data_IF_961618140945
#
_entry.id   IF_961618140945
#
_cell.length_a   1.000
_cell.length_b   1.000
_cell.length_c   1.000
_cell.angle_alpha   90.00
_cell.angle_beta   90.00
_cell.angle_gamma   90.00
#
_symmetry.space_group_name_H-M   'P 1'
#
loop_
_entity.id
_entity.type
_entity.pdbx_description
1 polymer ?
#
# COMPACT_ATOMS: atom_id res chain seq x y z
N UNK A 1 19.41 -13.78 -0.17
CA UNK A 1 18.02 -14.31 -1.10
C UNK A 1 17.03 -13.20 -1.39
N UNK A 2 16.46 -13.79 -2.51
CA UNK A 2 15.39 -12.64 -3.38
C UNK A 2 14.06 -13.17 -2.80
N UNK A 3 13.26 -12.17 -2.50
CA UNK A 3 12.05 -11.83 -1.54
C UNK A 3 10.89 -11.45 -3.03
N UNK A 4 9.73 -12.34 -3.51
CA UNK A 4 8.82 -12.04 -4.12
C UNK A 4 8.26 -10.91 -3.02
N UNK A 5 7.78 -10.08 -3.36
CA UNK A 5 7.03 -8.74 -2.72
C UNK A 5 6.39 -8.18 -3.71
N UNK A 6 5.37 -8.92 -4.40
CA UNK A 6 4.29 -7.78 -5.18
C UNK A 6 3.59 -6.87 -4.51
N UNK A 7 2.86 -5.70 -5.40
CA UNK A 7 2.05 -4.97 -4.63
C UNK A 7 2.34 -3.76 -4.81
N UNK A 8 3.77 -3.28 -4.96
CA UNK A 8 3.60 -2.11 -5.83
C UNK A 8 3.97 -2.03 -7.24
N UNK A 9 4.58 -2.94 -7.78
CA UNK A 9 5.00 -3.79 -8.94
C UNK A 9 4.04 -5.04 -9.16
N UNK A 10 3.66 -5.67 -9.90
CA UNK A 10 3.75 -7.29 -10.00
C UNK A 10 5.02 -8.11 -9.11
N UNK A 11 6.10 -8.19 -10.38
CA UNK A 11 7.07 -8.39 -10.50
C UNK A 11 8.51 -7.67 -9.13
N UNK A 12 7.96 -7.20 -8.36
CA UNK A 12 9.07 -6.20 -7.27
C UNK A 12 9.70 -7.43 -6.37
N UNK A 13 10.96 -7.56 -6.20
CA UNK A 13 11.64 -7.85 -5.17
C UNK A 13 12.30 -7.38 -4.03
N UNK A 14 12.61 -7.52 -3.18
CA UNK A 14 13.61 -7.16 -1.62
C UNK A 14 14.68 -8.65 -1.88
N UNK A 15 15.49 -7.91 -1.26
CA UNK A 15 16.93 -8.48 -1.41
C UNK A 15 17.53 -8.78 0.30
N UNK A 16 17.18 -9.83 0.92
CA UNK A 16 17.69 -10.05 1.79
C UNK A 16 19.21 -10.61 1.70
N UNK A 17 20.24 -9.44 2.53
CA UNK A 17 21.92 -10.27 2.88
C UNK A 17 21.84 -10.76 4.01
N UNK A 18 21.99 -12.14 4.14
CA UNK A 18 22.28 -12.72 5.55
C UNK A 18 23.54 -13.22 5.50
N UNK A 19 24.19 -12.19 6.57
CA UNK A 19 25.35 -12.51 6.77
C UNK A 19 25.70 -13.24 8.09
N UNK A 20 25.99 -14.17 8.39
CA UNK A 20 25.48 -15.31 10.12
C UNK A 20 27.26 -13.93 11.20
N UNK A 21 27.79 -12.85 10.49
CA UNK A 21 28.42 -12.49 11.32
C UNK A 21 28.34 -10.40 11.32
N UNK A 22 27.08 -10.19 10.69
CA UNK A 22 26.60 -8.89 10.26
C UNK A 22 25.33 -8.55 10.49
N UNK A 23 24.69 -7.76 10.76
CA UNK A 23 23.32 -7.03 11.04
C UNK A 23 22.63 -8.06 9.61
N UNK A 24 21.47 -8.16 10.02
CA UNK A 24 20.51 -9.05 9.04
C UNK A 24 20.15 -7.68 8.30
N UNK A 25 20.24 -7.45 6.92
CA UNK A 25 20.11 -5.59 5.94
C UNK A 25 19.01 -6.53 4.85
N UNK A 26 17.67 -5.77 4.66
CA UNK A 26 16.98 -6.18 3.92
C UNK A 26 16.81 -4.66 2.66
N UNK A 27 17.40 -4.73 1.12
CA UNK A 27 17.27 -4.11 0.22
C UNK A 27 15.27 -4.29 -0.22
N UNK A 28 14.97 -3.00 0.50
CA UNK A 28 13.64 -3.09 0.36
C UNK A 28 12.53 -2.22 -0.90
N UNK A 29 14.05 -1.89 -1.84
CA UNK A 29 13.46 -0.77 -2.51
C UNK A 29 12.28 0.22 -2.24
N UNK A 30 11.25 -0.23 -3.41
CA UNK A 30 10.06 0.73 -3.69
C UNK A 30 8.91 -0.15 -2.53
N UNK A 31 9.19 -1.16 -2.13
CA UNK A 31 7.85 -1.59 -0.93
C UNK A 31 7.92 -0.99 0.34
N UNK A 32 8.88 -0.91 0.99
CA UNK A 32 9.11 0.17 1.72
C UNK A 32 9.84 1.12 2.14
N UNK A 33 9.48 1.97 1.91
CA UNK A 33 10.22 3.79 1.19
C UNK A 33 10.65 4.17 2.89
N UNK A 34 11.24 4.91 3.44
CA UNK A 34 11.30 5.52 4.76
C UNK A 34 10.84 7.04 4.64
N UNK A 35 10.55 7.84 3.64
CA UNK A 35 10.26 8.80 3.54
C UNK A 35 8.76 9.24 3.25
N UNK A 36 8.35 8.14 2.46
CA UNK A 36 6.58 8.43 2.03
C UNK A 36 6.38 6.83 2.09
N UNK A 37 4.93 6.65 1.94
CA UNK A 37 4.48 5.47 1.82
C UNK A 37 4.30 4.78 0.05
N UNK A 38 4.75 3.66 -0.52
CA UNK A 38 4.78 3.32 -1.43
C UNK A 38 3.63 3.34 -2.55
N UNK A 39 3.64 3.53 -3.66
CA UNK A 39 2.82 3.80 -4.57
C UNK A 39 2.44 2.20 -4.89
N UNK A 40 0.80 2.34 -4.95
CA UNK A 40 0.17 0.98 -5.36
C UNK A 40 -0.98 1.55 -6.27
N UNK A 41 -0.41 1.26 -7.58
CA UNK A 41 -1.21 1.75 -8.92
C UNK A 41 -1.46 0.48 -9.82
N UNK A 42 -3.08 0.14 -9.80
CA UNK A 42 -3.50 -0.86 -10.90
C UNK A 42 -2.87 0.21 -12.56
N UNK A 43 -2.97 -0.81 -13.40
CA UNK A 43 -3.00 -2.60 -12.95
C UNK A 43 -2.04 -3.01 -12.78
N UNK A 44 -0.39 -2.48 -12.91
CA UNK A 44 0.74 -3.26 -12.14
C UNK A 44 0.66 -3.83 -10.98
N UNK A 45 -0.03 -2.52 -9.77
CA UNK A 45 0.17 -2.42 -8.57
C UNK A 45 -1.24 -2.92 -7.45
N UNK A 46 -0.97 -4.12 -6.88
CA UNK A 46 -1.96 -4.83 -6.12
C UNK A 46 -1.98 -4.62 -4.54
N UNK A 47 -3.38 -4.07 -3.93
CA UNK A 47 -2.93 -3.94 -2.68
C UNK A 47 -3.17 -5.05 -1.78
N UNK A 48 -4.10 -6.25 -2.21
CA UNK A 48 -3.92 -7.49 -1.58
C UNK A 48 -2.76 -8.29 -1.35
N UNK A 49 -1.81 -8.13 -2.88
CA UNK A 49 -0.59 -8.25 -2.53
C UNK A 49 0.35 -7.69 -1.71
N UNK A 50 0.41 -5.98 -1.91
CA UNK A 50 0.94 -5.59 -1.08
C UNK A 50 1.08 -5.59 0.20
N UNK A 51 0.03 -5.70 0.70
CA UNK A 51 -0.27 -6.11 2.35
C UNK A 51 -0.09 -7.44 2.94
N UNK A 52 -0.40 -8.52 1.52
CA UNK A 52 0.21 -10.14 2.28
C UNK A 52 1.59 -9.87 1.98
N UNK A 53 2.25 -8.93 1.20
CA UNK A 53 3.83 -8.48 1.41
C UNK A 53 4.34 -8.11 2.37
N UNK A 54 3.66 -6.65 2.88
CA UNK A 54 3.92 -6.55 4.28
C UNK A 54 4.31 -7.36 5.37
N UNK A 55 2.79 -8.39 5.22
CA UNK A 55 3.16 -9.30 6.05
C UNK A 55 4.35 -10.04 6.09
N UNK A 56 4.32 -10.77 4.91
CA UNK A 56 5.88 -11.56 5.28
C UNK A 56 6.90 -10.64 5.47
N UNK A 57 7.08 -9.26 5.13
CA UNK A 57 8.28 -8.63 5.99
C UNK A 57 8.01 -7.90 7.54
N UNK A 58 6.91 -8.26 8.15
CA UNK A 58 6.77 -8.05 9.37
C UNK A 58 7.16 -9.73 10.05
N UNK A 59 6.85 -10.81 9.35
CA UNK A 59 7.54 -11.99 10.05
C UNK A 59 9.19 -12.54 10.16
N UNK A 60 9.86 -11.04 9.42
CA UNK A 60 11.33 -11.54 9.49
C UNK A 60 11.71 -10.08 11.04
N UNK A 61 12.59 -10.50 10.99
CA UNK A 61 13.64 -10.00 12.21
C UNK A 61 14.97 -9.02 11.91
N UNK A 62 14.69 -8.31 10.73
CA UNK A 62 15.80 -7.77 9.95
C UNK A 62 16.34 -6.55 11.03
N UNK A 63 17.29 -6.17 10.79
CA UNK A 63 18.34 -5.12 11.76
C UNK A 63 17.99 -4.20 11.13
N UNK A 64 18.21 -3.74 9.70
CA UNK A 64 17.95 -2.82 9.27
C UNK A 64 17.55 -2.89 7.59
N UNK A 65 16.96 -2.09 7.08
CA UNK A 65 16.25 -1.90 5.85
C UNK A 65 16.99 -0.73 5.10
N UNK A 66 17.08 -1.12 3.78
CA UNK A 66 17.89 -0.12 2.94
C UNK A 66 16.71 -0.23 1.72
N UNK A 67 15.96 1.13 1.77
CA UNK A 67 15.21 1.39 1.01
C UNK A 67 15.65 2.12 -0.18
N UNK A 68 14.67 2.01 -1.63
CA UNK A 68 14.66 2.65 -3.04
C UNK A 68 15.24 4.52 -2.99
N UNK A 69 14.01 4.96 -1.66
CA UNK A 69 14.10 6.03 -1.74
C UNK A 69 13.97 6.55 0.00
N UNK A 70 14.78 7.26 0.23
CA UNK A 70 14.67 7.78 1.52
C UNK A 70 16.04 7.25 2.42
N UNK A 71 16.52 7.43 3.36
CA UNK A 71 17.34 7.38 4.52
C UNK A 71 17.30 5.66 5.21
N UNK A 72 18.25 5.10 5.53
CA UNK A 72 18.34 3.52 5.86
C UNK A 72 17.09 3.76 6.90
N UNK A 73 16.63 2.41 7.22
CA UNK A 73 15.44 2.34 8.28
C UNK A 73 16.21 1.25 9.52
N UNK A 74 16.97 1.89 10.74
CA UNK A 74 17.22 1.17 11.33
C UNK A 74 15.78 0.55 12.20
N UNK A 75 15.53 -0.90 13.22
CA UNK A 75 15.03 -1.41 13.65
C UNK A 75 13.43 -0.82 12.57
N UNK A 76 13.63 -1.82 11.84
CA UNK A 76 12.40 -1.77 10.78
C UNK A 76 11.15 -1.94 10.99
N UNK A 77 10.98 -3.43 11.98
CA UNK A 77 9.45 -3.72 12.28
C UNK A 77 8.61 -2.79 12.91
N UNK A 78 8.80 -2.01 13.66
CA UNK A 78 7.16 -0.82 14.02
C UNK A 78 7.05 -0.26 12.88
N UNK A 79 7.79 0.20 12.10
CA UNK A 79 7.60 1.22 10.43
C UNK A 79 6.77 0.44 9.90
N UNK A 80 7.32 -0.95 9.39
CA UNK A 80 6.11 -1.66 8.49
C UNK A 80 5.24 -1.82 9.15
N UNK A 81 5.01 -2.31 10.62
CA UNK A 81 3.32 -2.15 11.06
C UNK A 81 3.20 -1.16 10.96
N UNK A 82 3.45 -0.03 10.89
CA UNK A 82 2.50 1.61 10.84
C UNK A 82 2.48 1.43 9.68
N UNK A 83 3.47 1.22 8.51
CA UNK A 83 2.41 1.20 7.19
C UNK A 83 1.68 0.14 6.92
N UNK A 84 1.40 -0.55 7.63
CA UNK A 84 0.45 -1.90 7.40
C UNK A 84 -0.84 -1.51 8.05
N UNK A 85 -0.77 -0.85 9.45
CA UNK A 85 -1.73 0.09 9.95
C UNK A 85 -2.44 1.19 9.29
N UNK A 86 -1.37 2.04 8.81
CA UNK A 86 -2.13 3.02 7.66
C UNK A 86 -2.85 2.68 6.88
N UNK A 87 -2.19 1.31 5.98
CA UNK A 87 -3.51 0.57 4.61
C UNK A 87 -4.76 0.45 5.26
N UNK A 88 -4.89 -0.54 6.57
CA UNK A 88 -5.37 -0.99 6.89
C UNK A 88 -6.89 0.32 7.51
N UNK A 89 -6.54 1.25 8.01
CA UNK A 89 -7.22 2.91 7.93
C UNK A 89 -7.57 3.51 6.91
N UNK A 90 -6.64 3.70 6.32
CA UNK A 90 -6.99 4.21 5.20
C UNK A 90 -8.62 3.32 4.02
N UNK A 91 -8.10 2.16 4.15
CA UNK A 91 -9.04 1.08 3.81
C UNK A 91 -10.62 1.30 4.34
N UNK A 92 -10.75 1.47 5.50
CA UNK A 92 -11.43 1.06 6.72
C UNK A 92 -12.96 3.14 5.90
N UNK A 93 -11.59 3.49 5.44
CA UNK A 93 -12.39 5.10 5.44
C UNK A 93 -12.68 5.11 4.00
N UNK A 94 -11.95 4.27 3.53
CA UNK A 94 -12.79 4.15 1.48
C UNK A 94 -13.81 3.13 1.48
N UNK A 95 -14.33 2.72 2.51
CA UNK A 95 -15.39 1.96 2.15
C UNK A 95 -16.21 2.62 3.26
N UNK A 96 -16.26 3.22 4.47
CA UNK A 96 -17.29 4.26 4.95
C UNK A 96 -17.30 5.26 3.85
N UNK A 97 -16.81 5.57 3.63
CA UNK A 97 -17.02 6.75 2.21
C UNK A 97 -17.86 6.43 1.36
N UNK A 98 -17.57 5.52 0.56
CA UNK A 98 -18.19 4.76 -0.16
C UNK A 98 -19.79 4.44 0.38
N UNK A 99 -19.50 3.58 1.73
CA UNK A 99 -21.00 3.41 2.35
C UNK A 99 -21.84 5.09 2.28
N UNK A 100 -21.78 6.34 2.54
CA UNK A 100 -22.38 7.26 2.65
C UNK A 100 -22.56 7.71 1.44
N UNK A 101 -21.56 7.77 0.23
CA UNK A 101 -22.10 8.47 -1.25
C UNK A 101 -22.91 7.06 -1.13
N UNK A 102 -23.26 6.04 -1.05
CA UNK A 102 -24.08 5.19 -2.29
C UNK A 102 -23.52 4.28 -3.29
N UNK A 103 -22.92 5.76 -3.97
CA UNK A 103 -22.14 5.17 -5.30
C UNK A 103 -21.37 6.10 -5.68
N UNK A 104 -19.89 5.71 -5.93
CA UNK A 104 -19.13 7.09 -6.53
C UNK A 104 -18.17 6.53 -7.78
N UNK A 105 -17.40 7.24 -8.32
CA UNK A 105 -16.09 7.06 -8.83
C UNK A 105 -15.23 7.21 -7.85
N UNK A 106 -14.09 6.53 -8.25
CA UNK A 106 -12.77 6.60 -7.63
C UNK A 106 -12.32 8.14 -6.91
N UNK A 107 -12.27 8.95 -8.15
CA UNK A 107 -11.88 10.18 -7.87
C UNK A 107 -13.04 10.87 -7.04
N UNK A 108 -13.93 10.49 -7.31
CA UNK A 108 -15.15 11.62 -6.37
C UNK A 108 -15.12 11.25 -4.74
N UNK A 109 -14.04 10.34 -4.86
CA UNK A 109 -14.19 9.93 -3.24
C UNK A 109 -13.24 10.27 -2.82
N UNK A 110 -12.12 10.98 -3.61
CA UNK A 110 -10.83 11.57 -3.02
C UNK A 110 -10.54 12.77 -1.96
N UNK A 111 -11.37 13.63 -2.05
CA UNK A 111 -11.81 15.08 -1.42
C UNK A 111 -12.44 14.29 0.21
N UNK A 112 -12.99 13.40 0.14
CA UNK A 112 -13.41 13.14 1.63
C UNK A 112 -12.63 11.99 2.27
N UNK A 113 -11.56 11.17 1.45
CA UNK A 113 -10.49 9.96 2.03
C UNK A 113 -9.35 10.87 2.36
N UNK A 114 -8.37 11.83 1.49
CA UNK A 114 -7.76 12.43 1.42
C UNK A 114 -7.76 13.93 2.50
N UNK A 115 -9.26 14.90 1.84
CA UNK A 115 -9.20 16.04 2.51
C UNK A 115 -9.33 17.01 1.53
N UNK A 116 -10.52 17.80 1.50
CA UNK A 116 -10.41 18.81 0.82
C UNK A 116 -9.42 19.78 -0.02
N UNK A 117 -7.94 19.94 1.40
CA UNK A 117 -7.01 20.95 0.85
C UNK A 117 -5.80 19.78 0.20
N UNK A 118 -6.42 18.70 -0.60
CA UNK A 118 -5.23 18.19 -1.09
C UNK A 118 -5.02 18.89 -2.65
N UNK A 119 -3.47 18.95 -2.34
CA UNK A 119 -2.72 19.61 -3.91
C UNK A 119 -3.80 19.21 -5.38
N UNK A 120 -4.36 19.82 -6.12
CA UNK A 120 -5.38 19.24 -7.24
C UNK A 120 -4.57 18.97 -8.38
N UNK A 121 -3.08 18.53 -8.52
CA UNK A 121 -2.48 18.13 -9.07
C UNK A 121 -2.17 16.65 -8.51
N UNK A 122 -2.19 16.24 -7.34
CA UNK A 122 -2.42 14.90 -6.41
C UNK A 122 -3.39 14.15 -6.68
N UNK A 123 -4.34 14.63 -7.43
CA UNK A 123 -5.80 13.97 -7.07
C UNK A 123 -5.61 13.18 -7.83
N UNK A 124 -5.23 12.26 -9.09
CA UNK A 124 -5.27 11.04 -10.05
C UNK A 124 -4.60 10.20 -9.04
N UNK A 125 -3.35 10.69 -8.73
CA UNK A 125 -2.68 9.88 -8.49
C UNK A 125 -3.73 9.68 -6.96
N UNK A 126 -3.69 10.24 -5.70
CA UNK A 126 -4.70 9.51 -4.86
C UNK A 126 -5.97 8.53 -6.01
N UNK A 127 -6.35 8.99 -6.80
CA UNK A 127 -7.65 8.11 -6.87
C UNK A 127 -7.01 6.92 -7.72
N UNK A 128 -5.80 7.03 -8.38
CA UNK A 128 -5.39 5.29 -8.51
C UNK A 128 -5.29 4.72 -7.37
N UNK A 129 -4.76 5.30 -6.09
CA UNK A 129 -4.70 5.00 -4.66
C UNK A 129 -6.32 4.08 -4.08
N UNK A 130 -7.09 4.92 -4.47
CA UNK A 130 -8.39 4.40 -4.44
C UNK A 130 -8.88 3.38 -5.30
N UNK A 131 -8.40 3.34 -5.78
CA UNK A 131 -9.17 2.18 -7.11
C UNK A 131 -8.33 1.24 -6.47
N UNK A 132 -7.08 1.15 -6.20
CA UNK A 132 -6.29 -0.06 -5.51
C UNK A 132 -7.22 -0.96 -4.48
N UNK A 133 -7.62 -0.23 -3.47
CA UNK A 133 -8.08 -0.39 -2.33
C UNK A 133 -9.49 -0.78 -2.78
N UNK A 134 -10.24 0.18 -3.52
CA UNK A 134 -11.64 -0.52 -4.35
C UNK A 134 -11.62 -2.14 -4.56
N UNK A 135 -10.38 -1.93 -5.41
CA UNK A 135 -10.58 -3.84 -6.42
C UNK A 135 -9.93 -4.70 -4.78
N UNK A 136 -9.37 -4.59 -4.21
CA UNK A 136 -9.16 -5.25 -3.11
C UNK A 136 -10.87 -5.54 -1.93
N UNK A 137 -11.60 -4.39 -1.78
CA UNK A 137 -12.51 -4.40 -0.74
C UNK A 137 -13.73 -5.16 -2.27
N UNK A 138 -13.23 -5.00 -3.27
CA UNK A 138 -14.66 -5.87 -4.59
C UNK A 138 -14.15 -7.31 -4.10
N UNK A 139 -12.46 -8.08 -4.37
CA UNK A 139 -12.29 -8.82 -4.32
C UNK A 139 -12.56 -9.74 -3.05
N UNK A 140 -12.77 -8.80 -1.86
CA UNK A 140 -13.55 -9.93 -0.36
C UNK A 140 -15.05 -9.92 -0.45
N UNK A 141 -15.99 -9.02 -1.46
CA UNK A 141 -17.03 -8.79 -1.32
C UNK A 141 -17.37 -7.66 -0.43
N UNK A 142 -17.10 -6.83 -0.13
CA UNK A 142 -17.05 -5.53 0.61
C UNK A 142 -17.95 -4.82 -0.42
N UNK A 143 -17.64 -4.70 -1.73
CA UNK A 143 -17.95 -3.66 -2.62
C UNK A 143 -17.90 -4.16 -4.07
N UNK A 144 -18.57 -3.40 -4.98
CA UNK A 144 -18.62 -4.24 -6.23
C UNK A 144 -18.57 -2.71 -7.15
N UNK A 145 -17.83 -2.76 -8.21
CA UNK A 145 -18.14 -2.03 -9.83
C UNK A 145 -19.14 -2.35 -10.92
N UNK A 146 -19.76 -1.25 -11.20
CA UNK A 146 -20.71 -1.07 -12.11
C UNK A 146 -20.53 -0.19 -13.28
N UNK A 147 -20.55 -0.28 -14.42
CA UNK A 147 -19.89 0.74 -15.81
C UNK A 147 -19.22 2.40 -14.99
N UNK A 148 -17.95 1.51 -14.50
CA UNK A 148 -17.18 2.46 -14.05
C UNK A 148 -17.63 3.30 -12.68
N UNK A 149 -18.34 3.03 -12.02
CA UNK A 149 -18.92 3.85 -10.33
C UNK A 149 -18.79 2.55 -9.55
N UNK A 150 -17.86 2.52 -8.13
CA UNK A 150 -18.23 1.37 -7.26
C UNK A 150 -19.43 2.15 -5.89
N UNK A 151 -19.74 1.28 -5.57
CA UNK A 151 -20.74 0.63 -4.16
C UNK A 151 -20.44 0.17 -3.43
N UNK A 152 -20.75 -0.59 -2.28
CA UNK A 152 -21.13 -0.95 -1.05
C UNK A 152 -21.92 -2.79 -1.59
N UNK A 153 -21.03 -3.47 -1.61
CA UNK A 153 -21.89 -4.85 -2.15
C UNK A 153 -23.52 -5.17 -0.85
#
# INVERSE_FOLDING_TARGET
TALHTPGHCANHLCFALENASTSRTLFSADHVMSWSTSVVSPPDGDMAAYMASLGKLQARDDDLYLPGHGPPLPNPQPFVAALAKHRREREARVLEELRRAGRASAEALVPAVYGAALDPRLIPAAARSLTAHLIKLAAEGAARQEAGVWMVS
#
